data_IF_074984016935
#
_entry.id   IF_074984016935
#
_cell.length_a   1.000
_cell.length_b   1.000
_cell.length_c   1.000
_cell.angle_alpha   90.00
_cell.angle_beta   90.00
_cell.angle_gamma   90.00
#
_symmetry.space_group_name_H-M   'P 1'
#
loop_
_entity.id
_entity.type
_entity.pdbx_description
1 polymer ?
#
# COMPACT_ATOMS: atom_id res chain seq x y z
N UNK A 1 -26.47 39.93 -11.05
CA UNK A 1 -26.19 38.81 -10.23
C UNK A 1 -26.36 37.33 -10.94
N UNK A 2 -25.14 37.05 -11.67
CA UNK A 2 -25.06 35.60 -11.99
C UNK A 2 -24.18 34.65 -11.27
N UNK A 3 -25.24 33.11 -11.10
CA UNK A 3 -24.61 32.63 -10.53
C UNK A 3 -23.65 31.80 -11.12
N UNK A 4 -22.41 31.93 -10.60
CA UNK A 4 -21.53 30.78 -11.18
C UNK A 4 -21.40 29.51 -10.67
N UNK A 5 -22.13 28.49 -11.20
CA UNK A 5 -22.36 26.82 -11.16
C UNK A 5 -20.85 26.55 -11.12
N UNK A 6 -19.76 26.69 -10.33
CA UNK A 6 -18.10 25.64 -10.46
C UNK A 6 -19.23 24.19 -10.93
N UNK A 7 -18.68 23.64 -11.75
CA UNK A 7 -19.50 22.65 -12.54
C UNK A 7 -17.92 21.49 -12.34
N UNK A 8 -18.16 20.88 -10.99
CA UNK A 8 -17.40 19.87 -10.30
C UNK A 8 -17.03 18.54 -11.12
N UNK A 9 -16.15 18.43 -11.88
CA UNK A 9 -15.97 17.39 -12.63
C UNK A 9 -15.72 16.16 -12.09
N UNK A 10 -16.88 15.27 -11.50
CA UNK A 10 -16.55 14.01 -10.78
C UNK A 10 -15.75 12.86 -11.63
N UNK A 11 -14.19 12.63 -11.57
CA UNK A 11 -13.67 11.63 -12.24
C UNK A 11 -14.38 10.60 -13.06
N UNK A 12 -14.60 10.47 -14.07
CA UNK A 12 -15.63 9.14 -14.75
C UNK A 12 -15.39 7.81 -13.92
N UNK A 13 -16.02 7.02 -13.47
CA UNK A 13 -15.69 5.66 -12.81
C UNK A 13 -15.87 4.57 -14.11
N UNK A 14 -14.46 4.25 -14.40
CA UNK A 14 -14.40 3.17 -15.01
C UNK A 14 -15.53 1.74 -14.82
N UNK A 15 -16.23 1.44 -15.79
CA UNK A 15 -17.37 0.08 -15.15
C UNK A 15 -16.46 -0.92 -14.96
N UNK A 16 -16.81 -1.55 -14.19
CA UNK A 16 -16.07 -2.74 -13.51
C UNK A 16 -16.28 -3.96 -14.79
N UNK A 17 -14.89 -3.86 -14.90
CA UNK A 17 -14.82 -5.38 -15.95
C UNK A 17 -14.19 -6.70 -15.38
N UNK A 18 -15.44 -7.54 -15.18
CA UNK A 18 -15.28 -9.06 -14.20
C UNK A 18 -13.69 -9.47 -14.08
N UNK A 19 -13.21 -9.36 -15.21
CA UNK A 19 -11.81 -9.61 -15.65
C UNK A 19 -10.51 -9.02 -14.90
N UNK A 20 -10.90 -8.17 -13.80
CA UNK A 20 -9.60 -7.03 -13.47
C UNK A 20 -8.79 -8.07 -12.91
N UNK A 21 -7.37 -8.18 -12.80
CA UNK A 21 -6.65 -9.08 -12.25
C UNK A 21 -6.14 -8.24 -10.73
N UNK A 22 -5.78 -8.87 -9.75
CA UNK A 22 -5.62 -8.30 -8.41
C UNK A 22 -4.06 -8.65 -8.01
N UNK A 23 -3.28 -7.74 -7.75
CA UNK A 23 -1.88 -8.23 -7.72
C UNK A 23 -1.31 -7.00 -6.33
N UNK A 24 -0.26 -7.72 -6.06
CA UNK A 24 0.15 -7.37 -4.73
C UNK A 24 1.69 -6.67 -4.90
N UNK A 25 1.80 -5.89 -4.65
CA UNK A 25 3.42 -4.49 -4.17
C UNK A 25 3.90 -4.77 -2.82
N UNK A 26 4.82 -5.38 -2.59
CA UNK A 26 5.41 -5.39 -1.56
C UNK A 26 6.60 -4.54 -1.28
N UNK A 27 6.61 -3.41 -0.45
CA UNK A 27 7.59 -2.90 -0.41
C UNK A 27 8.52 -2.79 0.39
N UNK A 28 9.95 -3.22 0.10
CA UNK A 28 10.74 -3.63 0.64
C UNK A 28 12.09 -3.15 0.91
N UNK A 29 12.47 -2.03 0.22
CA UNK A 29 13.80 -1.09 -0.11
C UNK A 29 14.06 -0.24 1.04
N UNK A 30 13.40 -0.42 2.51
CA UNK A 30 13.75 0.41 4.11
C UNK A 30 14.66 0.12 4.37
N UNK A 31 15.66 0.85 4.64
CA UNK A 31 16.75 0.38 5.49
C UNK A 31 16.67 0.54 6.69
N UNK A 32 15.46 0.64 6.82
CA UNK A 32 15.17 0.27 8.88
C UNK A 32 16.25 1.23 9.20
N UNK A 33 16.58 2.60 9.40
CA UNK A 33 17.37 3.63 9.96
C UNK A 33 16.81 3.87 11.30
N UNK A 34 15.85 4.46 11.46
CA UNK A 34 14.82 4.51 12.77
C UNK A 34 14.80 3.42 13.86
N UNK A 35 14.89 1.84 13.56
CA UNK A 35 15.18 0.85 14.53
C UNK A 35 16.57 0.44 15.11
N UNK A 36 17.54 1.36 14.90
CA UNK A 36 18.77 0.85 15.08
C UNK A 36 19.19 -0.58 14.83
N UNK A 37 20.36 -1.06 14.27
CA UNK A 37 20.84 -2.21 14.38
C UNK A 37 21.11 -2.77 12.52
N UNK A 38 22.30 -3.61 12.48
CA UNK A 38 22.98 -3.78 11.59
C UNK A 38 21.82 -4.41 10.31
N UNK A 39 21.01 -5.33 10.48
CA UNK A 39 19.97 -6.09 9.73
C UNK A 39 18.53 -5.00 9.55
N UNK A 40 17.92 -4.55 8.16
CA UNK A 40 17.05 -4.44 8.25
C UNK A 40 15.78 -4.92 9.08
N UNK A 41 14.85 -4.46 8.97
CA UNK A 41 13.68 -4.97 9.65
C UNK A 41 12.77 -5.97 9.64
N UNK A 42 12.69 -5.88 7.81
CA UNK A 42 12.27 -6.90 7.12
C UNK A 42 12.93 -8.13 7.29
N UNK A 43 14.44 -8.18 7.62
CA UNK A 43 14.75 -9.43 7.75
C UNK A 43 15.15 -9.83 8.84
N UNK A 44 14.62 -9.24 10.15
CA UNK A 44 14.75 -9.42 11.16
C UNK A 44 13.73 -11.00 11.39
N UNK A 45 14.53 -11.86 12.49
CA UNK A 45 13.73 -13.05 12.43
C UNK A 45 12.87 -12.68 13.60
N UNK A 46 11.51 -13.12 13.55
CA UNK A 46 10.16 -13.75 14.37
C UNK A 46 9.66 -14.82 14.04
N UNK A 47 9.99 -15.27 15.37
CA UNK A 47 9.41 -17.14 15.79
C UNK A 47 10.20 -17.95 14.41
N UNK A 48 11.66 -17.49 14.51
CA UNK A 48 12.18 -18.14 13.66
C UNK A 48 12.70 -17.77 12.04
N UNK A 49 11.62 -16.92 11.51
CA UNK A 49 11.53 -16.96 10.40
C UNK A 49 11.38 -14.97 9.88
N UNK A 50 12.04 -14.71 8.94
CA UNK A 50 12.55 -13.41 8.44
C UNK A 50 10.78 -13.06 8.24
N UNK A 51 10.83 -11.41 8.77
CA UNK A 51 9.74 -10.84 9.15
C UNK A 51 9.10 -10.28 7.47
N UNK A 52 9.87 -10.29 6.50
CA UNK A 52 9.20 -10.35 5.10
C UNK A 52 8.63 -11.68 5.06
N UNK A 53 8.99 -12.99 5.12
CA UNK A 53 8.45 -14.63 4.80
C UNK A 53 7.07 -14.34 5.69
N UNK A 54 6.59 -13.62 6.80
CA UNK A 54 5.36 -13.85 7.00
C UNK A 54 4.77 -13.13 6.58
N UNK A 55 4.55 -11.51 5.83
CA UNK A 55 4.73 -10.78 4.91
C UNK A 55 3.79 -11.72 3.55
N UNK A 56 5.09 -12.14 3.36
CA UNK A 56 4.90 -12.99 1.95
C UNK A 56 3.42 -13.82 2.06
N UNK A 57 3.80 -14.74 3.45
CA UNK A 57 2.82 -15.67 3.50
C UNK A 57 1.33 -15.39 3.42
N UNK A 58 1.36 -14.25 4.22
CA UNK A 58 -0.24 -14.18 3.94
C UNK A 58 -1.00 -13.53 2.70
N UNK A 59 -0.07 -12.96 1.88
CA UNK A 59 -0.35 -12.85 0.16
C UNK A 59 -0.62 -13.94 -0.32
N UNK A 60 0.47 -15.40 -0.24
CA UNK A 60 0.37 -16.56 -1.17
C UNK A 60 -0.93 -17.47 -0.15
N UNK A 61 -1.42 -17.02 1.07
CA UNK A 61 -2.75 -17.63 1.32
C UNK A 61 -3.92 -17.17 0.27
N UNK A 62 -3.69 -15.69 -0.04
CA UNK A 62 -5.08 -15.50 -1.02
C UNK A 62 -4.94 -16.58 -2.63
N UNK A 63 -3.80 -17.57 -2.57
CA UNK A 63 -4.21 -18.32 -3.46
C UNK A 63 -4.48 -18.02 -5.17
N UNK A 64 -5.76 -18.34 -5.85
CA UNK A 64 -6.20 -17.34 -7.24
C UNK A 64 -6.53 -16.41 -7.36
N UNK A 65 -7.14 -15.70 -5.91
CA UNK A 65 -7.52 -14.07 -6.09
C UNK A 65 -6.60 -13.19 -6.11
N UNK A 66 -5.16 -13.36 -5.85
CA UNK A 66 -3.86 -12.60 -6.68
C UNK A 66 -3.14 -13.73 -7.72
N UNK A 67 -3.39 -12.34 -8.54
CA UNK A 67 -3.06 -12.77 -10.20
C UNK A 67 -1.54 -12.79 -9.69
N UNK A 68 -0.57 -11.86 -9.39
CA UNK A 68 0.68 -11.94 -9.04
C UNK A 68 1.47 -11.20 -7.61
N UNK A 69 2.33 -11.61 -7.63
CA UNK A 69 3.47 -10.88 -5.90
C UNK A 69 4.20 -9.95 -6.59
N UNK A 70 4.46 -8.96 -6.38
CA UNK A 70 6.15 -8.20 -7.16
C UNK A 70 6.56 -7.81 -5.56
N UNK A 71 7.90 -7.99 -5.27
CA UNK A 71 8.80 -7.51 -4.35
C UNK A 71 9.67 -6.63 -4.63
N UNK A 72 9.37 -5.16 -4.19
CA UNK A 72 10.24 -4.12 -4.36
C UNK A 72 11.23 -4.30 -3.43
N UNK A 73 12.81 -4.08 -3.62
CA UNK A 73 13.86 -3.98 -2.96
C UNK A 73 14.48 -2.90 -3.42
N UNK A 74 15.88 -2.56 -2.50
CA UNK A 74 16.88 -1.62 -2.76
C UNK A 74 17.81 -2.24 -4.26
N UNK A 75 18.52 -1.57 -4.93
CA UNK A 75 19.10 -1.45 -5.44
C UNK A 75 20.18 -2.76 -5.09
N UNK A 76 21.10 -2.35 -4.18
CA UNK A 76 21.88 -2.70 -3.43
C UNK A 76 21.50 -3.84 -2.47
N UNK A 77 20.21 -4.42 -2.61
CA UNK A 77 20.25 -5.05 -1.35
C UNK A 77 20.95 -6.28 -1.29
N UNK A 78 21.87 -7.13 -0.02
CA UNK A 78 21.84 -8.18 -0.31
C UNK A 78 21.64 -9.14 0.46
N UNK A 79 20.21 -8.95 1.38
CA UNK A 79 19.76 -9.98 2.25
C UNK A 79 18.84 -10.82 1.76
N UNK A 80 17.35 -10.13 0.90
CA UNK A 80 16.78 -10.71 0.54
C UNK A 80 16.57 -12.13 -0.26
N UNK A 81 17.60 -12.51 -1.07
CA UNK A 81 17.84 -13.94 -1.72
C UNK A 81 18.54 -14.87 -0.62
N UNK A 82 19.20 -14.26 0.45
CA UNK A 82 19.18 -15.28 1.72
C UNK A 82 17.77 -15.35 2.67
N UNK A 83 17.18 -14.07 2.70
CA UNK A 83 15.88 -14.59 3.64
C UNK A 83 14.88 -15.16 3.10
N UNK A 84 14.45 -14.95 1.62
CA UNK A 84 13.47 -15.42 0.84
C UNK A 84 13.76 -16.07 -0.40
N UNK A 85 12.80 -17.51 -0.59
CA UNK A 85 12.99 -17.87 -1.51
C UNK A 85 10.96 -17.63 -2.68
N UNK A 86 11.10 -16.95 -3.13
CA UNK A 86 10.01 -16.56 -4.47
C UNK A 86 9.77 -18.07 -5.01
N UNK A 87 8.39 -17.98 -5.01
CA UNK A 87 7.84 -19.09 -6.04
C UNK A 87 8.41 -19.09 -7.42
N UNK A 88 9.29 -20.68 -7.44
CA UNK A 88 8.94 -20.36 -9.56
C UNK A 88 8.37 -20.26 -10.97
N UNK A 89 6.75 -20.35 -10.02
CA UNK A 89 5.53 -20.07 -11.04
C UNK A 89 5.70 -18.88 -11.92
N UNK A 90 6.46 -18.00 -11.82
CA UNK A 90 6.43 -17.20 -12.24
C UNK A 90 5.44 -15.36 -11.66
N UNK A 91 4.66 -16.09 -10.79
CA UNK A 91 3.54 -15.47 -10.28
C UNK A 91 4.54 -14.25 -9.05
N UNK A 92 5.33 -14.28 -8.64
CA UNK A 92 6.61 -14.19 -7.37
C UNK A 92 7.48 -13.30 -8.26
N UNK A 93 7.47 -12.20 -8.35
CA UNK A 93 8.54 -11.46 -9.20
C UNK A 93 8.76 -10.31 -8.19
N UNK A 94 10.76 -10.18 -8.26
CA UNK A 94 11.71 -9.54 -7.48
C UNK A 94 11.82 -7.86 -8.35
N UNK A 95 11.79 -6.81 -7.54
CA UNK A 95 12.18 -5.91 -8.79
C UNK A 95 13.21 -5.44 -7.79
N UNK A 96 14.31 -4.36 -8.64
CA UNK A 96 15.53 -3.69 -7.74
C UNK A 96 15.46 -2.59 -8.22
N UNK A 97 14.60 -1.73 -7.84
CA UNK A 97 13.69 -0.63 -7.88
C UNK A 97 13.15 0.35 -6.93
N UNK A 98 14.08 -0.34 -5.68
CA UNK A 98 13.49 0.76 -4.47
C UNK A 98 14.65 2.05 -5.01
N UNK A 99 13.51 2.89 -4.11
CA UNK A 99 14.40 4.63 -4.69
C UNK A 99 14.67 4.99 -2.93
N UNK A 100 14.68 6.11 -2.46
CA UNK A 100 15.11 6.91 -1.67
C UNK A 100 14.18 7.25 -0.86
N UNK A 101 12.86 6.99 -0.86
CA UNK A 101 11.54 7.11 -0.19
C UNK A 101 11.15 5.89 -0.24
N UNK A 102 9.82 5.77 0.62
CA UNK A 102 8.61 4.65 0.54
C UNK A 102 8.14 5.14 -0.96
N UNK A 103 7.76 6.05 -0.72
CA UNK A 103 6.82 7.01 -2.42
C UNK A 103 7.24 6.60 -3.50
N UNK A 104 9.09 6.83 -3.27
CA UNK A 104 9.60 6.22 -4.52
C UNK A 104 10.05 5.43 -5.36
N UNK A 105 9.91 4.24 -4.41
CA UNK A 105 9.77 2.83 -3.79
C UNK A 105 8.67 2.17 -4.78
N UNK A 106 7.56 2.55 -4.07
CA UNK A 106 6.14 2.20 -4.87
C UNK A 106 6.17 2.42 -6.07
N UNK A 107 6.09 3.66 -6.07
CA UNK A 107 5.87 4.22 -7.55
C UNK A 107 7.05 3.54 -8.81
N UNK A 108 8.10 3.35 -8.57
CA UNK A 108 9.08 2.13 -9.51
C UNK A 108 8.98 1.06 -9.63
N UNK A 109 8.43 0.36 -8.29
CA UNK A 109 7.67 -0.95 -8.46
C UNK A 109 6.52 -1.04 -9.33
N UNK A 110 5.47 0.05 -9.20
CA UNK A 110 4.35 0.20 -10.24
C UNK A 110 4.67 0.21 -11.70
N UNK A 111 5.49 0.83 -12.00
CA UNK A 111 6.08 1.66 -13.52
C UNK A 111 7.02 -0.12 -14.25
N UNK A 112 7.63 -0.89 -13.04
CA UNK A 112 8.34 -2.15 -13.68
C UNK A 112 7.31 -3.01 -13.61
N UNK A 113 6.04 -2.78 -12.81
CA UNK A 113 4.96 -3.92 -13.07
C UNK A 113 4.25 -3.79 -14.83
N UNK A 114 4.26 -2.26 -15.15
CA UNK A 114 3.21 -1.81 -16.12
C UNK A 114 4.73 -2.47 -17.01
N UNK A 115 5.79 -2.01 -16.73
CA UNK A 115 6.48 -2.18 -18.12
C UNK A 115 6.69 -3.59 -18.56
N UNK A 116 6.70 -4.63 -17.42
CA UNK A 116 6.75 -6.25 -17.70
C UNK A 116 5.00 -6.59 -17.90
N UNK A 117 4.78 -5.90 -18.14
CA UNK A 117 2.88 -6.33 -18.63
C UNK A 117 2.35 -7.03 -17.87
N UNK A 118 2.90 -7.04 -16.09
CA UNK A 118 2.49 -7.57 -15.25
C UNK A 118 1.13 -7.30 -14.66
N UNK A 119 1.14 -6.11 -14.76
CA UNK A 119 -0.28 -5.52 -13.98
C UNK A 119 -0.63 -3.95 -15.19
N UNK A 120 -1.78 -4.49 -15.74
CA UNK A 120 -2.43 -3.28 -16.76
C UNK A 120 -2.90 -2.28 -15.89
N UNK A 121 -3.32 -0.79 -16.38
CA UNK A 121 -3.25 0.06 -15.42
C UNK A 121 -4.63 -0.26 -14.91
N UNK A 122 -5.45 -0.57 -15.78
CA UNK A 122 -7.17 -1.05 -14.84
C UNK A 122 -6.95 -2.10 -14.24
N UNK A 123 -5.95 -2.86 -13.62
CA UNK A 123 -6.11 -3.53 -12.85
C UNK A 123 -5.42 -3.20 -11.41
N UNK A 124 -6.16 -3.90 -10.20
CA UNK A 124 -5.65 -3.63 -8.43
C UNK A 124 -4.73 -3.90 -8.42
N UNK A 125 -4.29 -3.36 -7.58
CA UNK A 125 -3.12 -3.15 -7.12
C UNK A 125 -2.80 -3.36 -5.49
N UNK A 126 -2.99 -3.95 -4.39
CA UNK A 126 -2.34 -4.08 -3.06
C UNK A 126 -1.18 -3.67 -3.01
N UNK A 127 -0.72 -2.53 -2.59
CA UNK A 127 0.42 -1.82 -1.53
C UNK A 127 0.26 -2.28 -0.17
N UNK A 128 1.48 -2.68 0.04
CA UNK A 128 1.53 -3.26 1.39
C UNK A 128 3.39 -3.28 1.92
N UNK A 129 3.60 -2.72 3.29
CA UNK A 129 5.16 -2.84 4.07
C UNK A 129 5.50 -3.99 4.04
N UNK A 130 6.54 -4.65 3.77
CA UNK A 130 6.94 -5.67 3.88
C UNK A 130 7.25 -5.72 5.57
N UNK A 131 7.46 -5.16 6.86
CA UNK A 131 7.72 -5.28 7.71
C UNK A 131 6.35 -4.99 9.04
N UNK A 132 5.08 -5.31 8.10
CA UNK A 132 3.54 -5.19 8.81
C UNK A 132 3.23 -6.86 8.27
N UNK A 133 4.17 -8.01 9.31
CA UNK A 133 3.85 -8.84 8.95
C UNK A 133 2.31 -8.92 9.90
N UNK A 134 1.88 -8.89 10.37
CA UNK A 134 0.65 -9.47 11.40
C UNK A 134 -0.76 -9.08 10.57
N UNK A 135 -0.58 -8.42 9.16
CA UNK A 135 -1.89 -8.58 8.16
C UNK A 135 -2.00 -10.26 7.91
N UNK A 136 -3.45 -10.40 8.21
CA UNK A 136 -3.81 -11.81 7.50
C UNK A 136 -4.92 -11.94 6.76
N UNK A 137 -4.88 -12.92 5.68
CA UNK A 137 -5.31 -13.01 4.38
C UNK A 137 -6.96 -13.03 4.77
N UNK A 138 -7.32 -13.23 5.82
CA UNK A 138 -8.86 -12.78 5.75
C UNK A 138 -9.29 -11.21 5.75
N UNK A 139 -8.13 -10.40 6.12
CA UNK A 139 -8.32 -8.91 6.75
C UNK A 139 -8.05 -8.48 4.76
N UNK A 140 -7.19 -8.70 4.24
CA UNK A 140 -6.70 -8.79 2.66
C UNK A 140 -7.87 -8.62 1.65
N UNK A 141 -8.71 -9.80 2.23
CA UNK A 141 -9.64 -10.82 1.58
C UNK A 141 -10.84 -9.72 1.35
N UNK A 142 -11.01 -9.31 2.83
CA UNK A 142 -12.52 -8.18 3.09
C UNK A 142 -12.45 -6.78 2.58
N UNK A 143 -10.85 -6.23 2.01
CA UNK A 143 -10.17 -5.33 1.50
C UNK A 143 -10.50 -5.66 -0.43
N UNK A 144 -10.12 -6.34 -0.78
CA UNK A 144 -10.65 -6.82 -1.74
C UNK A 144 -11.66 -6.84 -2.28
N UNK A 145 -12.67 -7.89 -1.71
CA UNK A 145 -14.35 -7.50 -1.21
C UNK A 145 -14.86 -6.21 -1.43
N UNK A 146 -14.32 -5.19 -0.31
CA UNK A 146 -14.59 -3.93 -0.59
C UNK A 146 -15.13 -3.37 -1.78
N UNK A 147 -13.38 -2.94 -2.50
CA UNK A 147 -13.03 -2.51 -3.37
C UNK A 147 -13.70 -2.97 -4.78
N UNK A 148 -13.72 -4.22 -4.64
CA UNK A 148 -14.30 -4.63 -6.09
C UNK A 148 -15.47 -3.97 -6.58
N UNK A 149 -16.70 -3.46 -5.65
CA UNK A 149 -17.84 -2.63 -6.28
C UNK A 149 -17.46 -0.80 -6.27
N UNK A 150 -16.07 -0.53 -5.78
CA UNK A 150 -15.58 0.67 -5.69
C UNK A 150 -14.58 1.20 -6.26
N UNK A 151 -15.12 2.68 -6.80
CA UNK A 151 -14.14 3.23 -8.24
C UNK A 151 -12.52 3.84 -7.63
N UNK A 152 -12.64 4.41 -6.08
CA UNK A 152 -11.84 5.01 -5.12
C UNK A 152 -10.80 4.15 -4.69
N UNK A 153 -11.11 2.78 -4.59
CA UNK A 153 -10.22 1.62 -3.49
C UNK A 153 -10.48 2.25 -2.65
N UNK A 154 -9.37 1.58 -1.76
CA UNK A 154 -9.65 1.50 -0.30
C UNK A 154 -8.13 1.08 0.61
N UNK A 155 -8.46 1.40 1.88
CA UNK A 155 -7.19 0.93 2.99
C UNK A 155 -7.58 -0.15 4.04
N UNK A 156 -6.92 -0.59 4.92
CA UNK A 156 -7.33 -1.43 5.90
C UNK A 156 -6.94 0.24 6.85
N UNK A 157 -7.61 0.65 7.77
CA UNK A 157 -7.59 1.21 8.50
C UNK A 157 -8.25 1.11 9.81
N UNK A 158 -7.74 1.53 11.55
CA UNK A 158 -8.54 1.51 12.70
C UNK A 158 -9.09 2.64 12.73
N UNK A 159 -10.60 3.12 13.60
CA UNK A 159 -10.85 4.05 14.64
C UNK A 159 -10.30 4.50 15.77
N UNK A 160 -9.30 5.90 15.65
CA UNK A 160 -8.56 6.02 16.91
C UNK A 160 -9.83 5.97 18.31
N UNK A 161 -8.54 4.70 18.80
CA UNK A 161 -9.25 4.49 20.39
C UNK A 161 -9.16 5.53 21.30
N UNK A 162 -7.75 6.08 21.30
CA UNK A 162 -7.05 6.93 22.45
C UNK A 162 -7.18 8.18 22.31
N UNK A 163 -7.39 9.03 23.65
CA UNK A 163 -7.70 10.15 23.60
C UNK A 163 -6.66 10.75 22.95
N UNK A 164 -6.98 11.48 21.40
CA UNK A 164 -5.91 12.28 20.69
C UNK A 164 -5.76 13.67 21.47
N UNK A 165 -4.44 14.38 21.36
CA UNK A 165 -4.14 15.23 21.79
C UNK A 165 -3.12 16.33 21.04
N UNK A 166 -2.97 17.34 20.75
CA UNK A 166 -2.53 18.70 20.13
C UNK A 166 -1.50 18.56 20.54
N UNK A 167 -0.43 18.69 20.48
CA UNK A 167 0.75 19.10 21.20
C UNK A 167 1.69 20.18 20.96
N UNK A 168 2.55 21.10 21.54
CA UNK A 168 2.94 21.84 21.29
C UNK A 168 4.24 21.82 22.06
N UNK A 169 5.59 21.82 21.87
CA UNK A 169 6.73 21.75 22.88
C UNK A 169 6.94 20.77 24.03
N UNK A 170 6.46 19.56 23.31
CA UNK A 170 6.48 18.37 24.43
C UNK A 170 5.26 18.73 25.45
N UNK A 171 4.45 19.67 25.35
CA UNK A 171 2.98 19.65 26.33
C UNK A 171 2.18 19.43 25.31
N UNK A 172 0.49 19.27 26.01
CA UNK A 172 -0.50 18.84 25.78
C UNK A 172 -1.37 19.78 25.46
N UNK A 173 -1.75 20.47 24.04
CA UNK A 173 -2.27 21.92 24.21
C UNK A 173 -3.96 21.79 23.99
N UNK A 174 -4.31 21.18 23.62
CA UNK A 174 -5.83 20.67 23.27
C UNK A 174 -6.05 19.46 22.95
N UNK A 175 -7.24 18.91 23.78
CA UNK A 175 -7.74 17.85 23.08
C UNK A 175 -8.96 17.44 22.11
N UNK A 176 -8.24 16.83 20.77
CA UNK A 176 -9.06 17.18 19.62
C UNK A 176 -10.07 15.72 19.66
N UNK A 177 -11.52 16.05 18.95
CA UNK A 177 -12.34 15.19 18.76
C UNK A 177 -11.73 14.02 17.67
N UNK A 178 -12.39 12.91 18.06
CA UNK A 178 -11.46 11.64 17.29
C UNK A 178 -12.66 10.75 16.69
N UNK A 179 -14.09 11.18 17.17
CA UNK A 179 -14.76 10.03 16.28
C UNK A 179 -15.20 9.92 14.80
N UNK A 180 -14.37 11.05 13.95
CA UNK A 180 -13.83 11.22 12.41
C UNK A 180 -12.55 10.34 12.51
N UNK A 181 -11.76 10.30 13.42
CA UNK A 181 -10.03 10.03 13.08
C UNK A 181 -10.40 8.65 13.21
N UNK A 182 -9.36 7.95 12.37
CA UNK A 182 -8.69 6.42 11.96
C UNK A 182 -6.96 6.60 11.77
N UNK A 183 -6.78 5.30 11.92
CA UNK A 183 -5.32 4.94 11.77
C UNK A 183 -5.31 4.38 10.41
N UNK A 184 -4.36 4.51 9.75
CA UNK A 184 -3.76 4.30 7.91
C UNK A 184 -3.24 3.00 8.49
N UNK A 185 -3.68 1.93 7.40
CA UNK A 185 -2.95 0.35 7.92
C UNK A 185 -2.30 0.18 6.47
N UNK A 186 -1.41 -0.54 6.13
CA UNK A 186 -1.64 -1.27 4.75
C UNK A 186 -2.04 -2.90 5.20
N UNK A 187 -2.97 -3.44 3.77
CA UNK A 187 -2.72 -3.10 2.41
C UNK A 187 -3.42 -1.84 2.18
N UNK A 188 -2.87 -1.32 1.14
CA UNK A 188 -4.12 0.26 0.39
C UNK A 188 -4.34 -0.77 -0.81
N UNK A 189 -5.65 -0.81 -1.50
CA UNK A 189 -5.55 -0.82 -2.92
C UNK A 189 -6.19 0.00 -3.89
N UNK A 190 -5.84 0.43 -4.73
CA UNK A 190 -6.06 1.06 -6.02
C UNK A 190 -5.96 0.39 -7.20
N UNK A 191 -6.48 1.40 -8.36
CA UNK A 191 -6.17 1.08 -9.73
C UNK A 191 -4.87 1.20 -10.12
N UNK A 192 -4.07 0.07 -10.85
CA UNK A 192 -2.90 0.15 -10.71
C UNK A 192 -2.46 1.90 -11.30
N UNK A 193 -2.49 2.42 -12.83
CA UNK A 193 -2.63 3.38 -13.26
C UNK A 193 -3.02 4.82 -12.59
N UNK A 194 -4.12 4.56 -11.80
CA UNK A 194 -4.53 5.93 -11.23
C UNK A 194 -3.82 6.30 -10.14
N UNK A 195 -3.38 5.09 -9.47
CA UNK A 195 -2.01 5.01 -7.94
C UNK A 195 -1.00 5.38 -8.58
N UNK A 196 -0.27 5.59 -10.11
CA UNK A 196 0.36 5.70 -10.53
C UNK A 196 0.52 7.08 -10.98
N UNK A 197 -0.79 7.70 -11.16
CA UNK A 197 -0.79 8.61 -11.92
C UNK A 197 -0.66 9.25 -10.64
N UNK A 198 -1.53 9.65 -9.79
CA UNK A 198 -1.48 9.86 -7.86
C UNK A 198 -0.43 9.94 -7.63
N UNK A 199 0.48 8.83 -7.18
CA UNK A 199 1.70 9.32 -6.82
C UNK A 199 2.73 9.66 -7.44
N UNK A 200 3.14 10.33 -8.90
CA UNK A 200 3.41 10.86 -9.45
C UNK A 200 3.00 12.62 -9.08
N UNK A 201 2.06 12.84 -9.07
CA UNK A 201 2.39 14.43 -8.57
C UNK A 201 1.55 14.63 -7.31
N UNK A 202 1.80 13.77 -6.35
CA UNK A 202 1.78 13.83 -4.93
C UNK A 202 2.67 14.79 -4.53
N UNK A 203 2.43 15.38 -3.69
CA UNK A 203 3.44 16.60 -2.65
C UNK A 203 4.26 15.72 -2.21
N UNK A 204 5.63 16.12 -1.47
CA UNK A 204 6.69 15.92 -0.88
C UNK A 204 5.91 15.18 0.58
N UNK A 205 5.23 15.62 1.22
CA UNK A 205 4.52 15.69 2.72
C UNK A 205 3.85 14.19 2.53
N UNK A 206 3.48 13.97 1.28
CA UNK A 206 2.59 12.51 1.31
C UNK A 206 3.13 11.08 1.80
N UNK A 207 2.58 10.54 2.53
CA UNK A 207 3.02 9.73 3.51
C UNK A 207 2.79 8.09 3.13
N UNK A 208 1.51 8.10 2.23
CA UNK A 208 0.88 6.75 1.87
C UNK A 208 0.14 6.74 0.70
N UNK A 209 -0.02 5.88 0.13
CA UNK A 209 -0.81 5.51 -1.24
C UNK A 209 -2.22 6.57 -1.20
N UNK A 210 -3.17 6.34 -0.04
CA UNK A 210 -4.36 6.94 0.25
C UNK A 210 -3.99 8.66 0.26
N UNK A 211 -3.15 8.82 0.62
CA UNK A 211 -3.14 10.27 0.93
C UNK A 211 -2.55 11.32 -0.61
N UNK A 212 -2.00 9.91 -1.45
CA UNK A 212 -1.69 10.45 -2.81
C UNK A 212 -3.09 10.63 -4.20
N UNK A 213 -3.94 9.68 -3.42
CA UNK A 213 -5.43 9.44 -4.42
C UNK A 213 -6.51 10.42 -3.45
N UNK A 214 -5.72 10.83 -2.44
CA UNK A 214 -6.79 12.16 -1.85
C UNK A 214 -6.47 13.45 -2.32
N UNK A 215 -5.30 13.46 -2.49
CA UNK A 215 -5.15 14.87 -3.45
C UNK A 215 -5.38 14.92 -4.79
N UNK A 216 -5.15 13.51 -5.56
CA UNK A 216 -5.57 13.46 -6.84
C UNK A 216 -7.76 13.72 -6.84
N UNK A 217 -8.11 13.74 -5.67
CA UNK A 217 -9.57 14.03 -5.52
C UNK A 217 -10.22 12.69 -5.43
N UNK A 218 -9.85 11.40 -5.33
CA UNK A 218 -10.51 10.34 -4.98
C UNK A 218 -10.44 10.20 -3.07
N UNK A 219 -11.92 9.56 -2.67
CA UNK A 219 -12.39 9.64 -1.37
C UNK A 219 -12.03 7.82 -1.25
N UNK A 220 -10.79 7.08 -0.73
CA UNK A 220 -10.65 5.96 -0.85
C UNK A 220 -11.80 5.95 0.68
N UNK A 221 -12.10 4.09 0.71
CA UNK A 221 -13.00 2.99 1.21
C UNK A 221 -11.79 2.82 2.57
N UNK A 222 -12.16 3.46 3.99
CA UNK A 222 -11.98 2.88 4.98
C UNK A 222 -12.57 1.32 5.50
N UNK A 223 -11.61 -0.02 5.06
CA UNK A 223 -12.03 -1.24 5.44
C UNK A 223 -11.43 -1.46 7.12
N UNK A 224 -12.03 -2.07 7.94
CA UNK A 224 -11.75 -2.41 9.38
C UNK A 224 -10.22 -2.81 9.53
N UNK A 225 -9.73 -2.61 9.95
CA UNK A 225 -8.43 -3.75 9.92
C UNK A 225 -8.44 -3.87 11.40
N UNK A 226 -7.04 -4.17 11.77
CA UNK A 226 -6.42 -4.92 13.61
C UNK A 226 -5.28 -4.22 13.99
#
# INVERSE_FOLDING_TARGET
>A
MSEILQSGHEPQCPQLRMTDGVHALIACAGNGSRAGGDLPKQYRLLAGQPVVQHTLAAFRALGERLASLHVVIAPDDAYFERAVTLAADGRERLHRVGGATRRQSVLNGLVAMAESGAAPDGDWVLVHDAARCLVTPAQIGALIDACAGDAAGGLLALPLADTLKLAHQGRAMQTLARSDKWLAQTPQMFRAGALQAALRQADDDVTDEAGAMEQAGWRPLLVAGS
#
